data_IF_265588866431
#
_entry.id   IF_265588866431
#
_cell.length_a   1.000
_cell.length_b   1.000
_cell.length_c   1.000
_cell.angle_alpha   90.00
_cell.angle_beta   90.00
_cell.angle_gamma   90.00
#
_symmetry.space_group_name_H-M   'P 1'
#
loop_
_entity.id
_entity.type
_entity.pdbx_description
1 polymer ?
#
# COMPACT_ATOMS: atom_id res chain seq x y z
N UNK A 1 -10.44 -31.83 43.20
CA UNK A 1 -9.16 -32.21 42.45
C UNK A 1 -10.35 -31.96 41.02
N UNK A 2 -10.13 -30.31 41.17
CA UNK A 2 -9.45 -29.61 40.28
C UNK A 2 -9.95 -29.85 38.65
N UNK A 3 -10.39 -28.62 38.04
CA UNK A 3 -10.21 -27.03 37.58
C UNK A 3 -9.00 -26.90 36.19
N UNK A 4 -9.18 -26.35 35.12
CA UNK A 4 -9.92 -25.06 34.93
C UNK A 4 -10.85 -25.13 33.65
N UNK A 5 -11.70 -24.63 33.07
CA UNK A 5 -11.99 -23.75 32.49
C UNK A 5 -11.71 -22.54 32.50
N UNK A 6 -11.28 -22.01 30.83
CA UNK A 6 -10.91 -20.60 30.46
C UNK A 6 -11.11 -19.94 29.86
N UNK A 7 -12.72 -19.62 29.98
CA UNK A 7 -13.57 -18.33 29.45
C UNK A 7 -13.27 -16.95 30.22
N UNK A 8 -12.27 -16.42 29.51
CA UNK A 8 -11.91 -14.55 29.97
C UNK A 8 -13.29 -13.59 29.51
N UNK A 9 -14.26 -13.41 30.35
CA UNK A 9 -15.46 -12.70 30.36
C UNK A 9 -14.91 -11.68 30.99
N UNK A 10 -15.07 -10.27 30.43
CA UNK A 10 -14.83 -9.40 31.14
C UNK A 10 -15.50 -8.85 32.06
N UNK A 11 -15.72 -9.07 33.03
CA UNK A 11 -16.88 -8.64 33.79
C UNK A 11 -16.79 -7.05 33.73
N UNK A 12 -17.72 -6.06 33.59
CA UNK A 12 -17.84 -4.59 34.05
C UNK A 12 -18.51 -4.27 35.46
N UNK A 13 -18.02 -3.99 36.31
CA UNK A 13 -18.67 -3.63 37.86
C UNK A 13 -19.44 -1.83 37.34
N UNK A 14 -20.68 -1.89 37.38
CA UNK A 14 -21.21 -1.00 37.65
C UNK A 14 -21.44 -0.78 39.05
N UNK A 15 -20.97 0.33 39.60
CA UNK A 15 -20.87 0.33 41.27
C UNK A 15 -22.33 1.51 40.88
N UNK A 16 -23.32 0.86 41.69
CA UNK A 16 -24.32 1.57 42.53
C UNK A 16 -23.92 2.59 42.92
N UNK A 17 -24.64 3.77 43.00
CA UNK A 17 -24.98 5.20 43.73
C UNK A 17 -26.05 5.16 44.48
N UNK A 18 -26.28 5.03 45.39
CA UNK A 18 -26.96 5.44 47.06
C UNK A 18 -26.39 5.21 47.96
N UNK A 19 -25.79 6.42 48.21
CA UNK A 19 -26.58 6.97 49.38
C UNK A 19 -25.88 7.84 50.18
N UNK A 20 -26.57 8.51 50.80
CA UNK A 20 -26.45 9.59 51.95
C UNK A 20 -25.43 10.82 52.58
N UNK A 21 -26.17 11.94 51.64
CA UNK A 21 -26.20 13.57 52.87
C UNK A 21 -25.02 13.34 54.28
N UNK A 22 -24.02 13.95 54.55
CA UNK A 22 -23.61 14.19 55.64
C UNK A 22 -23.15 15.66 55.91
N UNK A 23 -23.60 16.17 56.39
CA UNK A 23 -22.67 18.13 56.81
C UNK A 23 -21.85 18.26 57.35
N UNK A 24 -20.41 18.88 57.16
CA UNK A 24 -19.14 18.98 57.28
C UNK A 24 -17.77 18.57 57.33
N UNK A 25 -17.71 18.06 55.95
CA UNK A 25 -16.32 18.30 56.03
C UNK A 25 -15.59 18.94 54.46
N UNK A 26 -14.86 19.48 54.75
CA UNK A 26 -14.36 20.79 54.11
C UNK A 26 -14.29 20.29 52.59
N UNK A 27 -14.66 20.49 51.53
CA UNK A 27 -14.42 20.29 50.03
C UNK A 27 -12.27 19.83 49.95
N UNK A 28 -12.04 18.72 49.39
CA UNK A 28 -10.66 18.63 48.84
C UNK A 28 -10.94 19.32 47.68
N UNK A 29 -9.53 19.99 47.21
CA UNK A 29 -9.66 20.69 46.10
C UNK A 29 -10.12 20.03 44.90
N UNK A 30 -10.72 20.43 44.19
CA UNK A 30 -11.37 19.81 42.36
C UNK A 30 -9.62 19.81 41.72
N UNK A 31 -10.09 18.34 42.02
CA UNK A 31 -8.84 18.14 40.26
C UNK A 31 -9.38 18.60 39.22
N UNK A 32 -8.55 19.36 38.43
CA UNK A 32 -9.12 19.31 37.37
C UNK A 32 -9.02 18.42 36.30
N UNK A 33 -11.03 17.88 35.69
CA UNK A 33 -11.29 16.86 34.87
C UNK A 33 -10.41 16.93 33.70
N UNK A 34 -9.35 15.63 34.34
CA UNK A 34 -8.26 14.75 32.67
C UNK A 34 -9.14 14.36 31.69
N UNK A 35 -9.81 15.12 31.42
CA UNK A 35 -10.54 14.60 30.05
C UNK A 35 -9.39 13.95 29.08
N UNK A 36 -8.28 14.22 29.27
CA UNK A 36 -7.28 13.09 28.08
C UNK A 36 -7.02 11.99 28.23
N UNK A 37 -7.83 11.65 27.91
CA UNK A 37 -7.98 9.76 27.48
C UNK A 37 -8.06 10.43 26.12
N UNK A 38 -6.24 10.17 25.82
CA UNK A 38 -5.42 10.18 24.72
C UNK A 38 -6.29 8.75 24.19
N UNK A 39 -7.35 8.46 23.06
CA UNK A 39 -7.51 7.04 22.92
C UNK A 39 -6.33 7.15 21.68
N UNK A 40 -4.95 6.42 21.93
CA UNK A 40 -4.15 6.12 21.24
C UNK A 40 -4.58 5.50 20.19
N UNK A 41 -5.05 6.07 18.73
CA UNK A 41 -5.31 5.35 17.50
C UNK A 41 -4.95 4.09 17.39
N UNK A 42 -4.96 3.16 17.85
CA UNK A 42 -4.53 2.08 17.59
C UNK A 42 -4.63 1.76 15.66
N UNK A 43 -3.95 1.94 15.11
CA UNK A 43 -4.18 2.07 13.63
C UNK A 43 -4.05 0.81 13.70
N UNK A 44 -5.31 -0.08 12.36
CA UNK A 44 -5.40 -1.17 12.56
C UNK A 44 -3.98 -1.89 11.56
N UNK A 45 -3.62 -2.85 11.88
CA UNK A 45 -2.67 -3.22 11.02
C UNK A 45 -2.98 -4.05 9.79
N UNK A 46 -2.18 -2.94 8.92
CA UNK A 46 -2.90 -3.53 7.47
C UNK A 46 -2.34 -4.95 6.86
N UNK A 47 -3.08 -5.78 6.55
CA UNK A 47 -2.96 -6.57 6.21
C UNK A 47 -2.89 -7.25 4.85
N UNK A 48 -1.41 -7.53 4.50
CA UNK A 48 -1.68 -7.77 2.83
C UNK A 48 -1.26 -8.78 2.60
N UNK A 49 -2.21 -9.37 1.05
CA UNK A 49 -2.43 -10.43 0.47
C UNK A 49 -0.39 -10.76 -0.18
N UNK A 50 -0.02 -11.97 0.22
CA UNK A 50 1.43 -12.05 -0.75
C UNK A 50 1.06 -13.04 -1.86
N UNK A 51 1.88 -12.15 -2.77
CA UNK A 51 2.10 -12.80 -4.56
C UNK A 51 3.46 -12.57 -4.56
N UNK A 52 3.73 -13.96 -5.22
CA UNK A 52 5.40 -14.16 -5.64
C UNK A 52 4.79 -13.59 -6.98
N UNK A 53 5.77 -12.85 -7.76
CA UNK A 53 5.89 -12.44 -9.34
C UNK A 53 6.77 -14.07 -9.72
N UNK A 54 6.78 -14.69 -11.17
CA UNK A 54 6.70 -15.69 -12.02
C UNK A 54 8.35 -15.40 -12.19
N UNK A 55 9.54 -16.58 -11.98
CA UNK A 55 10.61 -16.26 -12.78
C UNK A 55 10.79 -16.75 -14.24
N UNK A 56 9.65 -16.69 -14.91
CA UNK A 56 9.90 -16.14 -16.21
C UNK A 56 9.23 -14.76 -16.58
N UNK A 57 8.98 -14.06 -15.91
CA UNK A 57 8.65 -12.78 -16.33
C UNK A 57 7.41 -12.30 -16.59
N UNK A 58 6.12 -13.13 -16.24
CA UNK A 58 5.55 -13.25 -16.21
C UNK A 58 4.51 -12.26 -15.30
N UNK A 59 3.40 -11.32 -15.76
CA UNK A 59 2.84 -10.62 -14.50
C UNK A 59 1.74 -11.73 -13.86
N UNK A 60 1.52 -11.11 -12.28
CA UNK A 60 0.07 -11.28 -11.27
C UNK A 60 -0.57 -10.30 -11.69
N UNK A 61 -1.81 -10.68 -11.22
CA UNK A 61 -2.76 -9.85 -10.91
C UNK A 61 -3.40 -9.29 -9.53
N UNK A 62 -3.17 -8.09 -8.95
CA UNK A 62 -3.35 -7.58 -8.17
C UNK A 62 -4.46 -6.20 -8.09
N UNK A 63 -6.10 -6.60 -8.28
CA UNK A 63 -6.51 -6.03 -8.37
C UNK A 63 -7.04 -5.34 -7.06
N UNK A 64 -7.58 -6.25 -6.06
CA UNK A 64 -8.80 -5.32 -4.92
C UNK A 64 -7.78 -5.37 -3.79
N UNK A 65 -7.96 -5.22 -2.85
CA UNK A 65 -7.38 -4.88 -1.52
C UNK A 65 -5.79 -4.59 -1.25
N UNK A 66 -4.73 -4.78 -0.20
CA UNK A 66 -3.94 -4.92 -0.05
C UNK A 66 -2.80 -6.33 -0.33
N UNK A 67 -1.67 -5.86 -1.00
CA UNK A 67 -0.90 -6.94 -2.05
C UNK A 67 0.99 -6.53 -1.54
N UNK A 68 1.17 -7.61 -1.03
CA UNK A 68 2.70 -7.62 -1.09
C UNK A 68 2.89 -8.52 -2.17
N UNK A 69 3.89 -7.98 -2.74
CA UNK A 69 4.08 -8.32 -4.56
C UNK A 69 5.98 -8.53 -4.15
N UNK A 70 5.95 -9.88 -4.15
CA UNK A 70 7.24 -10.49 -4.00
C UNK A 70 8.24 -10.71 -5.35
N UNK A 71 9.42 -10.41 -5.64
CA UNK A 71 10.31 -10.26 -6.67
C UNK A 71 10.44 -11.95 -6.61
N UNK A 72 10.88 -12.58 -8.20
CA UNK A 72 11.31 -14.02 -8.22
C UNK A 72 12.31 -14.56 -7.66
N UNK A 73 13.74 -13.26 -7.39
CA UNK A 73 14.46 -13.89 -6.10
C UNK A 73 13.97 -13.85 -4.54
N UNK A 74 13.12 -13.28 -4.06
CA UNK A 74 12.67 -13.19 -2.99
C UNK A 74 12.68 -12.39 -2.03
N UNK A 75 13.97 -11.51 -2.64
CA UNK A 75 14.85 -10.22 -1.78
C UNK A 75 14.01 -9.64 -2.06
N UNK A 76 13.43 -9.06 -2.59
CA UNK A 76 12.98 -7.66 -2.89
C UNK A 76 11.39 -7.67 -2.92
N UNK A 77 10.54 -6.85 -2.57
CA UNK A 77 9.06 -6.32 -2.29
C UNK A 77 8.84 -5.43 -2.83
N UNK A 78 7.16 -4.85 -3.65
CA UNK A 78 7.06 -4.11 -3.27
C UNK A 78 5.38 -4.03 -2.27
N UNK A 79 4.70 -2.76 -1.78
CA UNK A 79 3.55 -2.84 -1.13
C UNK A 79 2.80 -2.24 -1.77
N UNK A 80 1.33 -3.01 -2.19
CA UNK A 80 0.45 -2.37 -2.98
C UNK A 80 -0.25 -2.07 -1.61
N UNK A 81 -0.65 -0.92 -1.38
CA UNK A 81 -1.80 -0.14 -0.48
C UNK A 81 -2.84 0.36 -1.19
N UNK A 82 -4.19 -0.12 -1.12
CA UNK A 82 -5.34 0.45 -1.26
C UNK A 82 -5.48 1.62 -1.45
N UNK A 83 -6.30 2.45 -1.60
CA UNK A 83 -6.70 4.01 -1.74
C UNK A 83 -7.98 4.35 -1.79
N UNK A 84 -8.69 3.92 -3.08
CA UNK A 84 -9.88 4.00 -3.44
C UNK A 84 -9.95 2.77 -4.76
N UNK A 85 -11.46 3.32 -5.74
CA UNK A 85 -11.65 2.52 -6.58
C UNK A 85 -12.68 3.75 -7.32
N UNK A 86 -12.08 4.26 -8.99
CA UNK A 86 -13.41 4.28 -9.53
C UNK A 86 -14.67 3.90 -9.65
N UNK A 87 -15.81 4.94 -10.36
CA UNK A 87 -16.71 3.91 -10.69
C UNK A 87 -16.62 2.35 -11.88
N UNK A 88 -16.90 1.12 -11.25
CA UNK A 88 -16.74 0.02 -12.69
C UNK A 88 -15.10 -0.36 -12.81
N UNK A 89 -13.97 0.12 -11.94
CA UNK A 89 -12.91 0.21 -12.14
C UNK A 89 -11.84 -0.88 -11.05
N UNK A 90 -11.03 -1.29 -11.45
CA UNK A 90 -9.72 -1.62 -10.59
C UNK A 90 -8.99 -0.76 -9.59
N UNK A 91 -8.62 -1.26 -8.71
CA UNK A 91 -8.48 -0.11 -7.09
C UNK A 91 -7.33 0.94 -7.92
N UNK A 92 -7.17 1.96 -7.31
CA UNK A 92 -6.20 2.91 -7.04
C UNK A 92 -5.29 2.96 -5.54
N UNK A 93 -3.88 2.73 -5.56
CA UNK A 93 -3.30 2.16 -4.90
C UNK A 93 -1.62 2.97 -4.52
N UNK A 94 -1.57 3.35 -3.39
CA UNK A 94 -0.22 3.83 -3.53
C UNK A 94 1.05 2.12 -3.35
N UNK A 95 2.12 2.70 -3.59
CA UNK A 95 3.50 1.82 -4.13
C UNK A 95 4.35 2.39 -3.37
N UNK A 96 5.14 1.13 -2.93
CA UNK A 96 6.17 1.59 -1.84
C UNK A 96 6.99 0.28 -2.57
N UNK A 97 8.13 0.43 -2.83
CA UNK A 97 8.93 -0.51 -3.79
C UNK A 97 10.42 -0.82 -3.01
N UNK A 98 10.59 -1.77 -2.66
CA UNK A 98 11.85 -1.87 -1.60
C UNK A 98 11.73 -0.97 -0.23
N UNK A 99 10.81 -0.62 -0.05
CA UNK A 99 10.39 0.12 1.26
C UNK A 99 10.83 1.59 1.18
N UNK A 100 10.73 1.74 -0.26
CA UNK A 100 10.54 3.32 -0.65
C UNK A 100 9.41 3.70 -1.24
N UNK A 101 8.72 4.93 -0.52
CA UNK A 101 7.31 5.38 -1.14
C UNK A 101 7.67 5.42 -2.88
N UNK A 102 6.51 5.08 -4.06
CA UNK A 102 6.95 5.39 -5.20
C UNK A 102 5.99 6.64 -5.45
N UNK A 103 6.46 7.48 -6.27
CA UNK A 103 5.77 8.74 -6.77
C UNK A 103 4.24 8.42 -7.59
N UNK A 104 3.27 9.06 -7.54
CA UNK A 104 1.71 9.12 -8.32
C UNK A 104 1.25 7.73 -7.62
N UNK A 105 0.16 6.96 -8.50
CA UNK A 105 -0.36 6.01 -8.44
C UNK A 105 -0.05 4.51 -8.93
N UNK A 106 -0.64 3.49 -8.82
CA UNK A 106 -0.20 2.01 -9.33
C UNK A 106 -1.82 2.18 -9.04
N UNK A 107 -2.48 1.62 -10.53
CA UNK A 107 -3.75 0.76 -10.95
C UNK A 107 -3.19 -1.06 -10.24
N UNK A 108 -4.43 -1.15 -9.70
CA UNK A 108 -4.46 -2.82 -8.81
C UNK A 108 -5.23 -3.47 -10.45
N UNK A 109 -3.94 -3.58 -11.38
CA UNK A 109 -4.02 -4.57 -11.98
C UNK A 109 -2.64 -5.68 -12.17
N UNK A 110 -2.16 -5.85 -13.49
CA UNK A 110 -0.73 -6.38 -13.59
C UNK A 110 0.76 -5.74 -12.78
N UNK A 111 1.15 -6.51 -11.99
CA UNK A 111 2.33 -6.26 -11.70
C UNK A 111 3.25 -7.62 -12.75
N UNK A 112 4.62 -7.32 -12.88
CA UNK A 112 5.43 -8.42 -13.66
C UNK A 112 7.46 -7.85 -13.41
N UNK A 113 7.95 -8.89 -13.19
CA UNK A 113 8.94 -8.85 -12.14
C UNK A 113 10.37 -9.48 -13.50
N UNK A 114 11.14 -8.94 -13.57
CA UNK A 114 12.66 -9.52 -14.11
C UNK A 114 12.64 -10.61 -13.16
N UNK A 115 13.33 -11.89 -13.55
CA UNK A 115 13.78 -12.91 -12.60
C UNK A 115 14.89 -12.76 -11.83
N UNK A 116 15.34 -11.31 -12.05
CA UNK A 116 16.77 -10.79 -11.14
C UNK A 116 16.38 -9.99 -10.11
N UNK A 117 14.95 -9.98 -10.05
CA UNK A 117 14.44 -8.78 -9.13
C UNK A 117 14.96 -7.80 -9.11
N UNK A 118 14.94 -7.34 -10.27
CA UNK A 118 15.62 -5.36 -10.71
C UNK A 118 14.78 -4.64 -11.03
N UNK A 119 14.08 -5.15 -12.10
CA UNK A 119 13.15 -4.67 -12.68
C UNK A 119 11.67 -4.32 -12.37
N UNK A 120 10.94 -3.86 -11.73
CA UNK A 120 9.15 -4.20 -11.83
C UNK A 120 8.71 -3.25 -12.59
N UNK A 121 7.52 -3.79 -13.44
CA UNK A 121 6.72 -3.31 -14.52
C UNK A 121 5.06 -3.30 -14.14
N UNK A 122 4.25 -2.06 -14.28
CA UNK A 122 3.22 -2.09 -13.79
C UNK A 122 2.41 -0.87 -14.20
N UNK A 123 0.89 -0.92 -13.93
CA UNK A 123 0.32 -0.12 -14.71
C UNK A 123 -0.25 1.61 -13.93
N UNK A 124 0.69 2.79 -14.00
CA UNK A 124 1.39 3.59 -12.82
C UNK A 124 0.27 4.74 -13.51
N UNK A 125 0.18 5.40 -12.83
CA UNK A 125 -0.30 7.30 -13.19
C UNK A 125 -0.14 8.49 -11.91
N UNK A 126 0.46 9.47 -13.01
CA UNK A 126 0.71 10.52 -12.16
C UNK A 126 -0.55 10.98 -11.56
N UNK A 127 -1.24 11.05 -12.54
CA UNK A 127 -2.71 11.84 -12.02
C UNK A 127 -3.69 10.79 -12.33
N UNK A 128 -4.94 10.89 -11.33
CA UNK A 128 -5.81 9.97 -11.96
C UNK A 128 -6.11 10.08 -13.12
N UNK A 129 -6.31 8.68 -13.60
CA UNK A 129 -7.10 8.32 -14.68
C UNK A 129 -6.33 8.62 -16.41
N UNK A 130 -5.01 8.87 -15.81
CA UNK A 130 -4.11 9.08 -17.23
C UNK A 130 -2.92 7.62 -17.12
N UNK A 131 -3.40 6.61 -17.66
CA UNK A 131 -2.78 5.44 -17.09
C UNK A 131 -1.57 5.06 -18.29
N UNK A 132 -0.28 5.18 -17.76
CA UNK A 132 0.86 4.63 -18.57
C UNK A 132 1.32 3.03 -18.22
N UNK A 133 2.19 2.67 -18.71
CA UNK A 133 2.99 1.69 -18.11
C UNK A 133 4.63 1.98 -17.75
N UNK A 134 4.62 1.42 -16.14
CA UNK A 134 6.06 2.44 -15.38
C UNK A 134 6.52 1.46 -15.39
N UNK A 135 8.41 1.11 -15.65
CA UNK A 135 9.04 0.40 -15.08
C UNK A 135 10.31 1.24 -14.58
N UNK A 136 10.36 0.51 -13.25
CA UNK A 136 11.46 1.05 -11.90
C UNK A 136 12.43 -0.16 -12.19
N UNK A 137 13.31 0.92 -12.08
CA UNK A 137 15.14 0.22 -11.84
C UNK A 137 14.98 0.12 -9.79
N UNK A 138 15.04 -0.76 -9.57
CA UNK A 138 14.48 -1.15 -8.14
C UNK A 138 16.34 -0.57 -7.52
N UNK A 139 17.19 -1.18 -7.74
CA UNK A 139 18.71 -1.00 -7.53
C UNK A 139 18.73 0.90 -7.73
N UNK A 140 18.85 1.23 -9.22
CA UNK A 140 19.13 2.44 -8.91
C UNK A 140 18.01 3.74 -8.41
N UNK A 141 16.48 2.85 -7.60
CA UNK A 141 15.62 4.07 -7.68
C UNK A 141 15.45 5.17 -8.22
N UNK A 142 15.10 4.25 -9.53
CA UNK A 142 15.09 5.10 -10.54
C UNK A 142 13.49 4.77 -11.34
N UNK A 143 13.00 5.33 -12.29
CA UNK A 143 11.83 4.69 -12.67
C UNK A 143 11.71 5.86 -14.28
N UNK A 144 11.41 4.94 -15.71
CA UNK A 144 10.53 5.56 -16.66
C UNK A 144 9.35 5.17 -17.26
N UNK A 145 8.67 5.86 -17.91
CA UNK A 145 7.54 5.30 -18.73
C UNK A 145 7.35 5.09 -20.13
N UNK A 146 6.55 4.33 -20.32
CA UNK A 146 6.57 3.34 -21.83
C UNK A 146 5.99 4.67 -22.17
N UNK A 147 5.93 4.46 -24.25
CA UNK A 147 5.54 5.40 -25.12
C UNK A 147 3.62 4.52 -25.40
N UNK A 148 3.74 3.78 -24.79
CA UNK A 148 2.41 2.48 -24.74
C UNK A 148 2.20 1.81 -24.16
N UNK A 149 0.76 1.87 -23.44
CA UNK A 149 0.19 1.21 -22.13
C UNK A 149 -0.21 -0.32 -22.50
N UNK A 150 0.89 -1.54 -21.41
CA UNK A 150 0.62 -2.65 -21.96
C UNK A 150 -0.15 -2.96 -20.35
N UNK A 151 -1.15 -3.91 -20.49
CA UNK A 151 -2.13 -4.40 -19.55
C UNK A 151 -1.40 -5.52 -18.79
N UNK A 152 -1.53 -6.66 -20.00
CA UNK A 152 -0.79 -7.62 -19.40
C UNK A 152 0.23 -8.34 -20.07
N UNK A 153 1.17 -8.31 -18.89
CA UNK A 153 2.51 -7.80 -19.42
C UNK A 153 3.73 -9.44 -19.09
N UNK A 154 4.36 -9.38 -20.02
CA UNK A 154 5.84 -10.23 -19.74
C UNK A 154 6.56 -9.48 -20.01
N UNK A 155 8.08 -9.54 -18.92
CA UNK A 155 9.40 -9.01 -19.22
C UNK A 155 10.11 -9.71 -19.22
N UNK A 156 11.37 -9.64 -19.88
CA UNK A 156 12.77 -10.32 -19.89
C UNK A 156 13.75 -9.62 -19.88
N UNK A 157 14.83 -10.38 -19.64
CA UNK A 157 16.32 -10.02 -19.64
C UNK A 157 17.30 -10.38 -20.49
N UNK A 158 17.84 -9.18 -20.93
CA UNK A 158 18.52 -9.39 -22.56
C UNK A 158 19.16 -7.59 -22.98
N UNK A 159 18.53 -7.36 -23.58
CA UNK A 159 17.65 -5.73 -23.89
C UNK A 159 16.28 -5.94 -23.23
N UNK A 160 16.26 -5.27 -22.02
CA UNK A 160 14.69 -4.94 -21.11
C UNK A 160 13.54 -4.22 -22.32
N UNK A 161 12.91 -6.00 -22.17
CA UNK A 161 11.63 -5.98 -22.96
C UNK A 161 10.49 -6.27 -22.33
N UNK A 162 9.61 -5.54 -22.64
CA UNK A 162 7.91 -5.21 -22.22
C UNK A 162 7.30 -6.00 -23.36
N UNK A 163 6.72 -6.91 -23.14
CA UNK A 163 5.52 -7.77 -23.95
C UNK A 163 3.93 -7.70 -23.75
N UNK A 164 3.42 -7.39 -24.34
CA UNK A 164 2.05 -7.28 -24.57
C UNK A 164 1.56 -8.85 -24.31
N UNK A 165 1.04 -9.69 -23.59
CA UNK A 165 0.56 -11.03 -23.76
C UNK A 165 -1.01 -11.57 -24.76
N UNK A 166 -1.63 -9.99 -24.95
CA UNK A 166 -2.85 -10.45 -25.45
C UNK A 166 -2.21 -10.17 -26.71
N UNK A 167 -1.62 -8.94 -26.98
CA UNK A 167 -1.57 -7.95 -28.06
C UNK A 167 0.04 -8.97 -29.10
N UNK A 168 1.18 -9.51 -28.51
CA UNK A 168 1.83 -10.03 -28.88
C UNK A 168 3.22 -8.85 -29.36
N UNK A 169 2.76 -7.41 -28.92
CA UNK A 169 3.09 -6.10 -29.04
C UNK A 169 5.07 -6.20 -27.90
N UNK A 170 5.59 -5.51 -28.42
CA UNK A 170 6.70 -5.40 -27.54
C UNK A 170 7.10 -4.16 -27.72
N UNK A 171 7.70 -3.48 -26.49
CA UNK A 171 8.61 -2.18 -26.47
C UNK A 171 9.92 -2.88 -25.52
N UNK A 172 10.65 -2.52 -26.01
CA UNK A 172 12.29 -2.20 -25.89
C UNK A 172 12.48 -1.24 -25.08
N UNK A 173 12.94 -0.96 -23.50
CA UNK A 173 13.97 0.39 -23.06
C UNK A 173 14.86 0.49 -23.77
N UNK A 174 14.94 1.85 -24.17
CA UNK A 174 16.29 2.30 -25.39
C UNK A 174 17.40 2.83 -24.24
N UNK A 175 18.37 3.01 -24.51
CA UNK A 175 19.70 3.31 -24.02
C UNK A 175 19.34 4.83 -23.56
N UNK A 176 18.60 5.75 -24.35
CA UNK A 176 18.10 6.93 -24.55
C UNK A 176 17.19 7.16 -23.63
N UNK A 177 16.55 6.35 -22.28
CA UNK A 177 14.97 6.17 -21.79
C UNK A 177 15.38 7.26 -20.66
N UNK A 178 14.27 8.07 -20.30
CA UNK A 178 14.40 9.55 -19.48
C UNK A 178 14.43 8.49 -18.10
N UNK A 179 15.01 8.41 -17.35
CA UNK A 179 15.00 7.86 -15.92
C UNK A 179 15.00 9.18 -15.05
N UNK A 180 13.78 8.66 -13.94
CA UNK A 180 13.63 9.73 -12.93
C UNK A 180 14.24 9.45 -11.44
N UNK A 181 14.74 9.66 -10.79
CA UNK A 181 14.90 9.61 -9.61
C UNK A 181 13.98 9.62 -8.48
N UNK A 182 13.35 8.55 -7.97
CA UNK A 182 12.20 9.14 -6.79
C UNK A 182 12.42 8.80 -5.48
N UNK A 183 13.79 9.19 -5.31
CA UNK A 183 14.49 9.57 -4.00
C UNK A 183 14.24 10.73 -3.32
N UNK A 184 14.06 11.62 -4.30
CA UNK A 184 13.66 13.12 -3.53
C UNK A 184 12.35 12.90 -3.30
N UNK A 185 10.88 12.48 -3.70
CA UNK A 185 9.89 13.28 -3.88
C UNK A 185 9.60 12.94 -2.63
N UNK A 186 9.24 14.13 -1.95
CA UNK A 186 8.07 14.45 -1.01
C UNK A 186 6.90 14.48 -1.45
N UNK A 187 6.02 13.24 -1.19
CA UNK A 187 5.13 13.40 -1.39
C UNK A 187 4.48 14.10 -0.56
N UNK A 188 3.07 14.85 -0.68
CA UNK A 188 2.33 15.49 -0.63
C UNK A 188 1.84 15.28 0.60
N UNK A 189 1.71 15.49 2.00
CA UNK A 189 0.37 15.36 2.71
C UNK A 189 -0.64 15.23 2.20
N UNK A 190 -1.49 13.88 2.12
CA UNK A 190 -2.49 13.64 1.15
C UNK A 190 -4.03 14.16 2.44
N UNK A 191 -3.51 14.03 3.52
CA UNK A 191 -5.00 14.61 4.37
C UNK A 191 -5.48 15.98 4.23
N UNK A 192 -4.88 16.23 3.22
CA UNK A 192 -5.79 17.89 2.92
C UNK A 192 -6.08 17.29 1.15
N UNK A 193 -6.56 16.31 0.48
CA UNK A 193 -6.64 16.06 0.06
C UNK A 193 -8.17 15.16 -0.18
N UNK A 194 -8.58 15.27 1.04
CA UNK A 194 -9.82 14.27 0.80
C UNK A 194 -11.19 14.99 1.05
N UNK A 195 -11.02 16.40 1.22
CA UNK A 195 -11.74 17.59 1.07
C UNK A 195 -12.01 18.10 -0.21
N UNK A 196 -11.97 17.81 -1.23
CA UNK A 196 -11.84 18.06 -2.78
C UNK A 196 -13.51 17.14 -3.43
N UNK A 197 -13.25 16.45 -2.95
CA UNK A 197 -14.17 14.79 -3.49
C UNK A 197 -15.14 14.38 -2.96
N UNK A 198 -15.37 14.80 -1.58
CA UNK A 198 -16.05 14.57 -0.64
C UNK A 198 -17.84 15.21 -1.21
#
# INVERSE_FOLDING_TARGET
METVDGHDSLTIYLADSTDLRQPGCSRPPLLPAHHDEIQALVQPEIIYQNVQCPSDGGSVYCGYGDYRIIAPDGQTQALLTYVTEPPFGDSYCRLTVAGKPFPGFAWGSHFAWTKDGRFLVFAWMEKLYDRKTAVVDVDASAFCTLPGYVHTMRVSLGPLTISDVKTGEQQQISDSAEWISYDAVRHPNIWSERAKYG
#
